data_IF_497652789498
#
_entry.id   IF_497652789498
#
_cell.length_a   1.000
_cell.length_b   1.000
_cell.length_c   1.000
_cell.angle_alpha   90.00
_cell.angle_beta   90.00
_cell.angle_gamma   90.00
#
_symmetry.space_group_name_H-M   'P 1'
#
loop_
_entity.id
_entity.type
_entity.pdbx_description
1 polymer ?
#
# COMPACT_ATOMS: atom_id res chain seq x y z
N UNK A 1 -33.42 -45.36 -24.52
CA UNK A 1 -33.05 -46.52 -22.96
C UNK A 1 -31.79 -47.21 -22.94
N UNK A 2 -30.22 -46.69 -22.88
CA UNK A 2 -29.63 -47.59 -22.63
C UNK A 2 -28.72 -47.65 -21.72
N UNK A 3 -29.07 -48.73 -20.93
CA UNK A 3 -27.84 -49.27 -19.87
C UNK A 3 -27.55 -50.55 -19.94
N UNK A 4 -25.97 -50.46 -19.86
CA UNK A 4 -25.53 -51.53 -20.56
C UNK A 4 -24.93 -52.88 -18.84
N UNK A 5 -24.78 -52.30 -17.98
CA UNK A 5 -24.71 -53.41 -16.91
C UNK A 5 -24.98 -52.74 -15.41
N UNK A 6 -25.34 -53.56 -14.34
CA UNK A 6 -25.27 -53.48 -13.34
C UNK A 6 -26.50 -53.26 -12.44
N UNK A 7 -26.65 -52.80 -11.21
CA UNK A 7 -27.85 -53.26 -10.57
C UNK A 7 -28.50 -51.84 -9.97
N UNK A 8 -30.08 -51.37 -9.97
CA UNK A 8 -30.94 -50.42 -9.83
C UNK A 8 -30.37 -48.74 -10.96
N UNK A 9 -30.39 -49.22 -11.87
CA UNK A 9 -29.79 -47.88 -12.84
C UNK A 9 -31.17 -47.46 -13.52
N UNK A 10 -30.91 -46.24 -13.75
CA UNK A 10 -32.12 -45.55 -14.01
C UNK A 10 -31.78 -44.32 -15.66
N UNK A 11 -32.28 -45.02 -16.87
CA UNK A 11 -31.86 -44.12 -17.83
C UNK A 11 -33.11 -43.63 -18.49
N UNK A 12 -33.75 -42.63 -18.34
CA UNK A 12 -35.24 -42.51 -18.17
C UNK A 12 -35.42 -41.64 -19.70
N UNK A 13 -34.69 -40.87 -19.96
CA UNK A 13 -35.02 -40.80 -21.59
C UNK A 13 -33.91 -41.74 -22.33
N UNK A 14 -34.71 -41.75 -24.24
CA UNK A 14 -34.61 -43.14 -24.83
C UNK A 14 -32.62 -42.25 -25.42
N UNK A 15 -32.21 -41.37 -25.62
CA UNK A 15 -30.85 -40.72 -25.43
C UNK A 15 -29.87 -40.50 -24.44
N UNK A 16 -30.18 -41.37 -23.27
CA UNK A 16 -29.75 -41.74 -21.77
C UNK A 16 -28.69 -42.40 -21.65
N UNK A 17 -27.56 -42.66 -20.92
CA UNK A 17 -26.68 -43.44 -21.02
C UNK A 17 -26.24 -43.82 -19.56
N UNK A 18 -26.30 -45.18 -19.11
CA UNK A 18 -25.81 -45.53 -17.92
C UNK A 18 -24.94 -47.34 -18.27
N UNK A 19 -23.45 -47.17 -18.56
CA UNK A 19 -22.43 -48.09 -18.85
C UNK A 19 -22.10 -48.82 -17.55
N UNK A 20 -22.44 -48.58 -16.43
CA UNK A 20 -22.47 -49.91 -14.91
C UNK A 20 -22.81 -49.41 -13.96
N UNK A 21 -22.76 -49.90 -12.66
CA UNK A 21 -22.42 -49.98 -11.73
C UNK A 21 -23.96 -50.24 -10.61
N UNK A 22 -24.45 -48.71 -9.40
CA UNK A 22 -25.16 -49.54 -8.64
C UNK A 22 -25.91 -47.93 -8.82
N UNK A 23 -27.17 -47.83 -8.76
CA UNK A 23 -28.39 -46.86 -8.36
C UNK A 23 -28.14 -45.62 -9.34
N UNK A 24 -27.63 -45.67 -10.34
CA UNK A 24 -26.98 -44.30 -10.79
C UNK A 24 -28.65 -43.83 -11.92
N UNK A 25 -28.49 -42.41 -12.07
CA UNK A 25 -29.79 -42.59 -12.57
C UNK A 25 -29.63 -41.01 -13.70
N UNK A 26 -29.55 -41.43 -15.24
CA UNK A 26 -29.51 -40.58 -16.27
C UNK A 26 -30.88 -40.31 -16.63
N UNK A 27 -31.14 -39.51 -16.40
CA UNK A 27 -32.38 -38.79 -16.64
C UNK A 27 -32.87 -38.14 -18.10
N UNK A 28 -32.21 -37.33 -18.55
CA UNK A 28 -32.68 -36.63 -19.71
C UNK A 28 -31.79 -36.80 -20.62
N UNK A 29 -32.06 -36.10 -22.16
CA UNK A 29 -31.21 -36.17 -23.24
C UNK A 29 -30.37 -36.11 -23.22
N UNK A 30 -29.32 -36.78 -23.93
CA UNK A 30 -27.94 -36.61 -24.17
C UNK A 30 -27.15 -36.98 -23.17
N UNK A 31 -27.93 -37.21 -21.93
CA UNK A 31 -27.35 -37.35 -19.84
C UNK A 31 -26.59 -39.08 -19.99
N UNK A 32 -25.58 -38.77 -19.74
CA UNK A 32 -24.35 -39.74 -19.58
C UNK A 32 -23.79 -39.98 -17.91
N UNK A 33 -23.99 -41.72 -17.55
CA UNK A 33 -23.39 -41.86 -16.80
C UNK A 33 -22.11 -43.53 -17.25
N UNK A 34 -20.66 -43.13 -16.86
CA UNK A 34 -20.58 -44.45 -17.01
C UNK A 34 -19.68 -45.48 -16.07
N UNK A 35 -20.26 -44.76 -14.88
CA UNK A 35 -20.78 -45.87 -14.08
C UNK A 35 -20.64 -45.21 -12.55
N UNK A 36 -20.22 -46.29 -11.17
CA UNK A 36 -19.68 -45.84 -10.07
C UNK A 36 -21.42 -45.85 -9.30
N UNK A 37 -21.48 -45.65 -8.09
CA UNK A 37 -22.56 -45.61 -6.78
C UNK A 37 -23.05 -44.11 -6.68
N UNK A 38 -24.79 -44.67 -7.30
CA UNK A 38 -25.66 -43.28 -6.58
C UNK A 38 -24.92 -42.78 -7.17
N UNK A 39 -24.67 -42.67 -8.41
CA UNK A 39 -24.38 -41.33 -9.22
C UNK A 39 -25.92 -40.19 -10.28
N UNK A 40 -26.06 -39.20 -10.26
CA UNK A 40 -27.50 -39.04 -10.68
C UNK A 40 -26.86 -37.62 -12.12
N UNK A 41 -27.04 -38.02 -13.45
CA UNK A 41 -26.65 -36.79 -14.44
C UNK A 41 -28.32 -36.35 -14.65
N UNK A 42 -28.73 -35.34 -14.56
CA UNK A 42 -30.39 -35.13 -14.41
C UNK A 42 -30.83 -34.28 -15.56
N UNK A 43 -29.93 -33.61 -16.30
CA UNK A 43 -30.55 -32.91 -17.49
C UNK A 43 -29.70 -32.37 -18.84
N UNK A 44 -30.25 -31.90 -20.16
CA UNK A 44 -29.67 -31.98 -21.04
C UNK A 44 -28.09 -31.89 -21.19
N UNK A 45 -27.35 -32.80 -22.12
CA UNK A 45 -26.15 -33.10 -22.05
C UNK A 45 -25.18 -32.84 -20.42
N UNK A 46 -25.81 -33.66 -19.46
CA UNK A 46 -25.48 -33.68 -18.08
C UNK A 46 -24.76 -34.85 -17.93
N UNK A 47 -23.35 -34.57 -17.78
CA UNK A 47 -22.43 -35.56 -17.82
C UNK A 47 -21.80 -36.10 -16.04
N UNK A 48 -21.46 -37.33 -15.50
CA UNK A 48 -21.08 -37.81 -14.57
C UNK A 48 -19.94 -39.37 -15.12
N UNK A 49 -18.93 -38.81 -15.03
CA UNK A 49 -17.90 -39.55 -15.42
C UNK A 49 -17.36 -40.73 -14.40
N UNK A 50 -17.81 -40.91 -12.99
CA UNK A 50 -18.06 -42.28 -12.58
C UNK A 50 -18.43 -41.75 -11.12
N UNK A 51 -17.12 -42.52 -10.10
CA UNK A 51 -17.16 -42.45 -8.63
C UNK A 51 -18.48 -42.70 -7.78
N UNK A 52 -18.81 -41.84 -7.00
CA UNK A 52 -20.05 -42.15 -6.26
C UNK A 52 -20.52 -40.70 -5.55
N UNK A 53 -22.27 -41.03 -5.54
CA UNK A 53 -22.77 -39.31 -4.71
C UNK A 53 -22.32 -38.36 -5.59
N UNK A 54 -22.43 -38.44 -6.79
CA UNK A 54 -21.97 -37.01 -8.21
C UNK A 54 -23.27 -36.64 -8.84
N UNK A 55 -23.71 -35.29 -8.57
CA UNK A 55 -24.75 -34.73 -9.01
C UNK A 55 -24.11 -34.10 -10.59
N UNK A 56 -24.54 -34.14 -11.38
CA UNK A 56 -25.15 -33.10 -12.97
C UNK A 56 -25.92 -33.08 -12.91
N UNK A 57 -26.50 -32.26 -12.20
CA UNK A 57 -28.34 -31.25 -12.09
C UNK A 57 -28.78 -30.65 -13.10
N UNK A 58 -27.75 -29.78 -14.26
CA UNK A 58 -28.23 -28.66 -14.89
C UNK A 58 -27.69 -29.18 -16.17
N UNK A 59 -28.20 -28.31 -17.39
CA UNK A 59 -27.88 -28.50 -19.04
C UNK A 59 -26.66 -28.32 -19.00
N UNK A 60 -25.38 -28.95 -19.64
CA UNK A 60 -24.23 -29.12 -19.60
C UNK A 60 -23.64 -29.05 -19.10
N UNK A 61 -23.73 -29.41 -17.73
CA UNK A 61 -22.48 -29.96 -16.35
C UNK A 61 -22.25 -30.58 -16.43
N UNK A 62 -21.01 -30.61 -15.91
CA UNK A 62 -19.85 -31.93 -15.99
C UNK A 62 -19.20 -32.28 -14.46
N UNK A 63 -19.61 -33.60 -14.45
CA UNK A 63 -18.63 -34.26 -12.95
C UNK A 63 -17.86 -35.26 -13.28
N UNK A 64 -16.47 -35.30 -13.59
CA UNK A 64 -15.81 -35.98 -14.34
C UNK A 64 -15.94 -37.40 -13.13
N UNK A 65 -15.98 -37.15 -11.87
CA UNK A 65 -16.19 -38.35 -11.07
C UNK A 65 -15.82 -37.79 -9.37
N UNK A 66 -15.15 -38.38 -8.51
CA UNK A 66 -15.12 -38.58 -7.63
C UNK A 66 -16.32 -38.70 -6.06
N UNK A 67 -16.12 -37.98 -5.11
CA UNK A 67 -17.02 -38.57 -4.05
C UNK A 67 -18.08 -36.77 -3.74
N UNK A 68 -19.14 -37.20 -3.53
CA UNK A 68 -20.06 -36.24 -3.37
C UNK A 68 -19.84 -34.92 -4.04
N UNK A 69 -19.35 -35.35 -5.52
CA UNK A 69 -19.56 -33.53 -5.98
C UNK A 69 -20.99 -33.10 -6.91
N UNK A 70 -21.05 -32.26 -6.93
CA UNK A 70 -22.38 -31.38 -7.43
C UNK A 70 -22.07 -30.26 -7.87
N UNK A 71 -22.51 -30.63 -9.50
CA UNK A 71 -22.64 -29.39 -10.41
C UNK A 71 -23.99 -29.09 -10.95
N UNK A 72 -24.59 -27.85 -10.63
CA UNK A 72 -25.95 -27.64 -9.91
C UNK A 72 -26.11 -26.28 -11.31
N UNK A 73 -25.01 -25.49 -11.52
CA UNK A 73 -25.49 -24.45 -12.60
C UNK A 73 -25.56 -24.71 -14.01
N UNK A 74 -25.82 -23.97 -14.71
CA UNK A 74 -26.02 -24.19 -16.36
C UNK A 74 -24.60 -24.22 -16.80
N UNK A 75 -24.00 -25.37 -17.69
CA UNK A 75 -22.72 -25.90 -17.72
C UNK A 75 -21.63 -25.27 -16.53
N UNK A 76 -21.82 -25.71 -15.38
CA UNK A 76 -21.10 -25.83 -14.58
C UNK A 76 -20.05 -27.05 -14.83
N UNK A 77 -18.82 -26.84 -14.01
CA UNK A 77 -17.66 -28.21 -14.26
C UNK A 77 -17.42 -28.04 -13.02
N UNK A 78 -17.25 -29.92 -11.75
CA UNK A 78 -16.92 -30.09 -10.85
C UNK A 78 -15.67 -31.53 -11.52
N UNK A 79 -14.42 -31.13 -11.99
CA UNK A 79 -13.63 -31.93 -12.33
C UNK A 79 -12.97 -33.30 -11.08
N UNK A 80 -14.05 -33.11 -10.34
CA UNK A 80 -13.76 -34.30 -9.17
C UNK A 80 -13.19 -33.90 -8.01
N UNK A 81 -12.97 -34.83 -6.88
CA UNK A 81 -12.63 -34.58 -5.67
C UNK A 81 -13.75 -34.93 -4.51
N UNK A 82 -13.56 -34.68 -3.34
CA UNK A 82 -14.78 -34.53 -2.19
C UNK A 82 -15.35 -33.43 -1.93
N UNK A 83 -16.77 -33.56 -2.41
CA UNK A 83 -17.30 -32.09 -1.48
C UNK A 83 -17.56 -31.76 -2.47
N UNK A 84 -17.41 -31.19 -3.90
CA UNK A 84 -17.14 -30.27 -4.14
C UNK A 84 -18.78 -29.67 -5.06
N UNK A 85 -18.79 -27.99 -4.99
CA UNK A 85 -19.75 -27.88 -5.54
C UNK A 85 -20.01 -26.53 -6.39
N UNK A 86 -20.19 -26.77 -7.21
CA UNK A 86 -19.89 -25.90 -8.75
C UNK A 86 -22.01 -25.25 -8.84
N UNK A 87 -22.70 -24.32 -8.49
CA UNK A 87 -24.09 -24.05 -8.28
C UNK A 87 -24.09 -22.80 -9.47
N UNK A 88 -24.13 -22.19 -10.21
CA UNK A 88 -23.87 -21.10 -10.73
C UNK A 88 -23.81 -21.31 -12.41
N UNK A 89 -24.19 -20.84 -13.21
CA UNK A 89 -23.93 -20.17 -14.23
C UNK A 89 -22.09 -20.56 -14.77
N UNK A 90 -21.93 -21.81 -15.61
CA UNK A 90 -20.40 -21.46 -15.93
C UNK A 90 -19.70 -21.25 -14.93
N UNK A 91 -20.01 -21.77 -13.55
CA UNK A 91 -19.13 -22.08 -12.20
C UNK A 91 -17.87 -23.39 -12.42
N UNK A 92 -16.74 -22.95 -11.57
CA UNK A 92 -15.85 -24.16 -12.18
C UNK A 92 -15.50 -24.68 -10.63
N UNK A 93 -15.21 -25.47 -10.35
CA UNK A 93 -14.46 -26.40 -9.36
C UNK A 93 -13.79 -27.46 -9.97
N UNK A 94 -12.18 -27.11 -10.35
CA UNK A 94 -10.98 -28.27 -10.62
C UNK A 94 -10.75 -29.35 -9.86
N UNK A 95 -11.28 -29.28 -8.66
CA UNK A 95 -11.19 -30.68 -7.90
C UNK A 95 -10.96 -30.04 -6.01
N UNK A 96 -10.35 -31.07 -5.46
CA UNK A 96 -9.68 -30.30 -4.24
C UNK A 96 -11.14 -31.10 -3.27
N UNK A 97 -11.43 -30.44 -1.76
CA UNK A 97 -12.55 -30.80 -1.13
C UNK A 97 -12.92 -29.67 -0.64
N UNK A 98 -14.33 -29.64 -0.03
CA UNK A 98 -15.20 -28.71 0.36
C UNK A 98 -15.01 -27.49 -0.19
N UNK A 99 -14.91 -27.66 -1.64
CA UNK A 99 -14.58 -26.15 -2.67
C UNK A 99 -15.92 -25.80 -2.90
N UNK A 100 -16.40 -24.50 -2.81
CA UNK A 100 -17.93 -24.18 -3.36
C UNK A 100 -17.40 -23.18 -4.18
N UNK A 101 -18.12 -22.58 -5.82
CA UNK A 101 -17.86 -21.72 -6.73
C UNK A 101 -19.34 -21.77 -7.15
N UNK A 102 -20.48 -20.36 -6.64
CA UNK A 102 -21.77 -20.15 -6.30
C UNK A 102 -21.91 -19.04 -7.43
N UNK A 103 -21.13 -17.81 -7.27
CA UNK A 103 -21.14 -17.20 -8.30
C UNK A 103 -21.44 -17.77 -9.42
N UNK A 104 -22.25 -16.72 -10.70
CA UNK A 104 -21.70 -16.85 -12.17
C UNK A 104 -20.41 -16.23 -12.66
N UNK A 105 -19.85 -17.69 -13.81
CA UNK A 105 -18.24 -17.67 -13.93
C UNK A 105 -17.43 -17.75 -12.78
N UNK A 106 -17.41 -17.79 -11.51
CA UNK A 106 -16.70 -18.08 -10.22
C UNK A 106 -16.20 -19.34 -10.81
N UNK A 107 -14.58 -19.29 -9.98
CA UNK A 107 -13.81 -20.21 -10.44
C UNK A 107 -13.12 -20.77 -9.10
N UNK A 108 -13.16 -21.94 -8.88
CA UNK A 108 -12.17 -22.45 -7.58
C UNK A 108 -11.30 -23.86 -8.26
N UNK A 109 -10.31 -23.26 -8.07
CA UNK A 109 -8.83 -24.04 -9.12
C UNK A 109 -8.88 -25.19 -8.01
N UNK A 110 -9.08 -25.44 -6.87
CA UNK A 110 -9.01 -27.03 -5.94
C UNK A 110 -8.37 -26.18 -4.32
N UNK A 111 -7.71 -26.97 -3.88
CA UNK A 111 -7.63 -27.30 -2.31
C UNK A 111 -8.91 -27.28 -1.40
N UNK A 112 -8.86 -26.99 0.08
CA UNK A 112 -9.56 -27.27 0.57
C UNK A 112 -10.72 -25.94 1.02
N UNK A 113 -11.13 -26.29 1.48
CA UNK A 113 -12.86 -25.15 2.03
C UNK A 113 -12.56 -23.91 1.25
N UNK A 114 -12.61 -23.58 0.07
CA UNK A 114 -12.45 -22.75 -0.76
C UNK A 114 -13.50 -22.00 -1.52
N UNK A 115 -14.37 -20.92 -1.02
CA UNK A 115 -15.40 -20.58 -1.53
C UNK A 115 -15.34 -18.92 -2.72
N UNK A 116 -15.51 -19.22 -3.38
CA UNK A 116 -16.05 -18.38 -4.42
C UNK A 116 -17.75 -18.00 -4.48
N UNK A 117 -18.01 -16.92 -4.50
CA UNK A 117 -19.29 -16.54 -4.60
C UNK A 117 -20.29 -15.36 -5.12
N UNK A 118 -19.40 -14.55 -5.74
CA UNK A 118 -20.13 -13.63 -6.68
C UNK A 118 -19.57 -13.87 -7.79
N UNK A 119 -20.19 -12.78 -8.98
CA UNK A 119 -20.15 -12.92 -10.33
C UNK A 119 -18.23 -12.96 -10.65
N UNK A 120 -17.73 -13.79 -11.25
CA UNK A 120 -16.12 -13.56 -11.78
C UNK A 120 -15.38 -13.65 -10.83
N UNK A 121 -15.81 -14.21 -9.69
CA UNK A 121 -14.95 -14.33 -8.05
C UNK A 121 -13.98 -15.68 -8.23
N UNK A 122 -12.64 -15.62 -8.29
CA UNK A 122 -11.82 -16.51 -8.45
C UNK A 122 -10.90 -17.04 -7.15
N UNK A 123 -11.37 -18.16 -6.75
CA UNK A 123 -10.02 -18.65 -5.74
C UNK A 123 -9.43 -19.91 -6.31
N UNK A 124 -7.91 -18.87 -6.54
CA UNK A 124 -6.78 -19.78 -7.16
C UNK A 124 -6.53 -21.12 -6.67
N UNK A 125 -6.79 -21.45 -4.97
CA UNK A 125 -6.85 -22.43 -4.15
C UNK A 125 -6.24 -22.29 -2.60
N UNK A 126 -5.53 -22.93 -1.97
CA UNK A 126 -5.37 -22.99 -0.52
C UNK A 126 -5.99 -23.64 0.16
N UNK A 127 -6.07 -22.80 1.38
CA UNK A 127 -6.87 -22.97 2.44
C UNK A 127 -7.74 -22.73 3.04
N UNK A 128 -9.46 -22.59 2.96
CA UNK A 128 -10.49 -21.82 3.31
C UNK A 128 -10.14 -20.20 2.86
N UNK A 129 -10.00 -19.79 2.01
CA UNK A 129 -10.28 -19.16 1.44
C UNK A 129 -11.83 -18.47 1.08
N UNK A 130 -11.71 -17.30 0.99
CA UNK A 130 -13.38 -16.30 0.50
C UNK A 130 -12.78 -15.47 -0.32
N UNK A 131 -14.02 -15.67 -1.66
CA UNK A 131 -13.88 -14.76 -2.43
C UNK A 131 -15.61 -14.19 -3.15
N UNK A 132 -15.83 -13.33 -2.46
CA UNK A 132 -17.31 -13.09 -2.40
C UNK A 132 -17.53 -11.41 -2.85
N UNK A 133 -16.38 -11.11 -3.32
CA UNK A 133 -16.76 -9.50 -4.21
C UNK A 133 -16.71 -9.86 -5.96
N UNK A 134 -17.54 -9.37 -6.40
CA UNK A 134 -17.04 -9.35 -8.05
C UNK A 134 -15.84 -9.00 -8.59
N UNK A 135 -15.75 -9.90 -9.39
CA UNK A 135 -14.23 -10.01 -10.34
C UNK A 135 -13.02 -10.00 -9.14
N UNK A 136 -13.19 -10.38 -7.50
CA UNK A 136 -12.15 -10.35 -7.01
C UNK A 136 -11.04 -11.24 -7.10
N UNK A 137 -9.95 -11.39 -6.32
CA UNK A 137 -9.36 -12.66 -6.44
C UNK A 137 -8.41 -12.92 -5.17
N UNK A 138 -8.49 -13.82 -4.86
CA UNK A 138 -7.62 -14.73 -4.28
C UNK A 138 -6.87 -16.00 -4.59
N UNK A 139 -5.99 -15.67 -4.88
CA UNK A 139 -4.43 -16.66 -6.28
C UNK A 139 -4.19 -17.92 -5.29
N UNK A 140 -4.17 -17.70 -3.53
CA UNK A 140 -4.04 -18.62 -2.57
C UNK A 140 -3.82 -18.48 -1.51
N UNK A 141 -3.26 -19.00 -0.61
CA UNK A 141 -2.46 -19.07 0.61
C UNK A 141 -3.82 -19.19 1.85
N UNK A 142 -4.11 -18.82 2.81
CA UNK A 142 -4.83 -19.88 3.71
C UNK A 142 -5.36 -18.51 4.56
N UNK A 143 -7.17 -18.59 4.90
CA UNK A 143 -8.19 -17.19 5.13
C UNK A 143 -7.74 -16.23 5.17
N UNK A 144 -7.52 -15.97 3.20
CA UNK A 144 -7.64 -14.77 3.12
C UNK A 144 -9.31 -14.70 2.28
N UNK A 145 -9.96 -13.34 2.57
CA UNK A 145 -11.32 -12.59 2.24
C UNK A 145 -10.92 -11.82 1.66
N UNK A 146 -11.45 -11.64 0.09
CA UNK A 146 -11.57 -11.03 -1.36
C UNK A 146 -13.24 -10.52 -1.41
N UNK A 147 -13.65 -9.66 -0.55
CA UNK A 147 -15.32 -9.62 -0.51
C UNK A 147 -15.45 -7.94 -1.20
N UNK A 148 -14.60 -6.90 -1.35
CA UNK A 148 -14.38 -6.17 -2.33
C UNK A 148 -14.55 -6.15 -3.44
N UNK A 149 -15.48 -5.50 -4.23
CA UNK A 149 -15.71 -5.65 -6.29
C UNK A 149 -13.94 -5.19 -6.37
N UNK A 150 -13.57 -5.98 -7.20
CA UNK A 150 -12.11 -5.98 -7.90
C UNK A 150 -10.85 -5.87 -6.85
N UNK A 151 -11.17 -6.43 -5.68
CA UNK A 151 -10.46 -6.79 -5.32
C UNK A 151 -9.35 -8.08 -5.30
N UNK A 152 -8.38 -7.44 -4.32
CA UNK A 152 -6.91 -8.61 -4.44
C UNK A 152 -6.57 -9.00 -2.88
N UNK A 153 -6.86 -10.43 -1.90
CA UNK A 153 -6.06 -10.75 -1.42
C UNK A 153 -5.34 -11.90 -1.21
N UNK A 154 -4.08 -11.98 -0.90
CA UNK A 154 -3.31 -13.11 -0.56
C UNK A 154 -2.75 -13.37 0.80
N UNK A 155 -1.63 -14.27 1.02
CA UNK A 155 -0.73 -14.76 2.21
C UNK A 155 -1.93 -15.29 2.90
N UNK A 156 -1.40 -14.99 4.50
CA UNK A 156 -2.43 -15.70 5.77
C UNK A 156 -2.80 -14.72 6.52
N UNK A 157 -4.49 -15.18 6.51
CA UNK A 157 -5.36 -14.00 6.81
C UNK A 157 -5.42 -12.45 5.91
N UNK A 158 -5.31 -12.41 5.02
CA UNK A 158 -5.78 -11.03 4.32
C UNK A 158 -7.31 -10.61 3.79
N UNK A 159 -7.56 -9.92 4.58
CA UNK A 159 -9.10 -9.45 4.65
C UNK A 159 -9.49 -7.73 4.10
N UNK A 160 -9.63 -8.06 2.99
CA UNK A 160 -10.58 -6.67 2.07
C UNK A 160 -12.12 -6.02 2.64
N UNK A 161 -11.68 -6.30 3.74
CA UNK A 161 -13.09 -5.51 4.98
C UNK A 161 -12.50 -5.06 6.20
N UNK A 162 -12.93 -4.17 6.11
CA UNK A 162 -12.88 -3.17 7.80
C UNK A 162 -13.24 -3.87 9.24
N UNK A 163 -12.50 -3.75 10.53
CA UNK A 163 -13.28 -4.23 11.31
C UNK A 163 -14.72 -4.46 11.64
N UNK A 164 -15.21 -3.27 11.42
CA UNK A 164 -16.84 -2.78 11.63
C UNK A 164 -17.76 -3.84 10.23
N UNK A 165 -16.94 -4.24 9.02
CA UNK A 165 -17.18 -5.04 7.83
C UNK A 165 -18.20 -3.68 6.87
N UNK A 166 -17.07 -3.28 6.29
CA UNK A 166 -17.09 -2.01 5.86
C UNK A 166 -16.04 -2.78 4.09
N UNK A 167 -16.72 -2.82 3.53
CA UNK A 167 -16.15 -3.47 2.13
C UNK A 167 -15.70 -2.85 1.57
N UNK A 168 -13.87 -3.14 1.35
CA UNK A 168 -13.06 -1.77 0.43
C UNK A 168 -13.21 -2.72 -1.12
N UNK A 169 -13.70 -1.69 -2.31
CA UNK A 169 -13.61 -1.67 -3.53
C UNK A 169 -12.19 -1.69 -4.01
N UNK A 170 -11.72 -2.60 -4.62
CA UNK A 170 -10.22 -2.44 -5.70
C UNK A 170 -8.72 -2.54 -3.86
N UNK A 171 -9.56 -2.96 -3.00
CA UNK A 171 -8.36 -3.55 -2.28
C UNK A 171 -7.55 -4.60 -2.50
N UNK A 172 -6.35 -3.78 -2.30
CA UNK A 172 -4.98 -4.81 -2.66
C UNK A 172 -3.93 -5.17 -1.50
N UNK A 173 -4.03 -6.36 -1.15
CA UNK A 173 -3.28 -6.72 0.10
C UNK A 173 -2.60 -8.06 0.02
N UNK A 174 -1.27 -7.90 0.78
CA UNK A 174 0.05 -8.84 0.46
C UNK A 174 0.03 -8.89 2.02
N UNK A 175 -0.57 -9.85 3.30
CA UNK A 175 -0.43 -10.33 4.14
C UNK A 175 0.97 -11.64 4.38
N UNK A 176 1.68 -11.59 4.90
CA UNK A 176 2.23 -12.12 5.36
C UNK A 176 2.44 -14.15 6.19
N UNK A 177 3.19 -14.57 6.59
CA UNK A 177 3.20 -15.73 7.22
C UNK A 177 2.25 -15.85 8.63
N UNK A 178 2.95 -14.73 9.46
CA UNK A 178 1.73 -14.30 10.77
C UNK A 178 0.43 -15.21 10.77
N UNK A 179 -0.25 -15.58 11.88
CA UNK A 179 -1.14 -15.84 12.71
C UNK A 179 -2.23 -14.40 12.27
N UNK A 180 -1.82 -13.31 11.79
CA UNK A 180 -2.52 -11.99 12.54
C UNK A 180 -3.37 -11.15 11.63
N UNK A 181 -4.67 -10.79 12.08
CA UNK A 181 -5.53 -9.87 11.00
C UNK A 181 -4.83 -9.68 10.21
N UNK A 182 -4.35 -9.41 8.81
CA UNK A 182 -4.14 -8.02 7.88
C UNK A 182 -5.06 -7.84 7.18
N UNK A 183 -6.17 -6.61 7.68
CA UNK A 183 -7.55 -5.81 7.14
C UNK A 183 -7.40 -4.59 5.81
N UNK A 184 -7.74 -4.53 5.65
CA UNK A 184 -7.89 -3.08 4.84
C UNK A 184 -8.55 -1.93 5.38
N UNK A 185 -8.02 -0.69 5.28
CA UNK A 185 -8.24 0.62 6.13
C UNK A 185 -8.97 1.47 5.39
N UNK A 186 -9.05 1.04 4.09
CA UNK A 186 -10.23 1.68 2.61
C UNK A 186 -10.10 1.05 1.62
N UNK A 187 -10.96 1.86 0.54
CA UNK A 187 -11.03 1.14 -0.82
C UNK A 187 -9.70 2.06 -1.37
N UNK A 188 -9.51 1.07 -3.02
CA UNK A 188 -8.26 1.40 -3.75
C UNK A 188 -7.23 1.52 -3.59
N UNK A 189 -6.96 1.28 -2.01
CA UNK A 189 -5.62 1.38 -1.51
C UNK A 189 -4.59 -0.20 -2.02
N UNK A 190 -3.59 -0.08 -1.74
CA UNK A 190 -1.97 -1.38 -1.63
C UNK A 190 -1.81 -0.81 -0.35
N UNK A 191 -1.68 -2.54 0.20
CA UNK A 191 -0.81 -2.48 1.83
C UNK A 191 -0.36 -4.24 1.64
N UNK A 192 0.74 -3.75 2.15
CA UNK A 192 1.85 -5.01 2.11
C UNK A 192 1.44 -5.20 3.98
N UNK A 193 1.76 -6.11 4.56
CA UNK A 193 2.09 -6.53 5.99
C UNK A 193 3.80 -6.69 5.81
N UNK A 194 4.34 -7.41 4.63
CA UNK A 194 5.97 -7.73 4.33
C UNK A 194 6.40 -6.41 3.46
N UNK A 195 7.24 -6.03 3.87
CA UNK A 195 8.35 -5.14 3.40
C UNK A 195 8.57 -5.24 1.93
N UNK A 196 8.95 -3.80 1.31
CA UNK A 196 8.72 -4.22 0.03
C UNK A 196 9.97 -3.84 -0.60
N UNK A 197 11.34 -4.89 -0.92
CA UNK A 197 12.37 -4.32 -1.85
C UNK A 197 12.19 -4.25 -3.50
N UNK A 198 12.08 -2.89 -3.62
CA UNK A 198 12.16 -2.48 -5.14
C UNK A 198 13.25 -2.18 -5.32
N UNK A 199 13.91 -2.05 -6.58
CA UNK A 199 14.82 -1.35 -7.10
C UNK A 199 14.82 0.17 -7.49
N UNK A 200 13.26 0.34 -7.68
CA UNK A 200 13.07 1.73 -7.59
C UNK A 200 11.87 2.26 -7.05
N UNK A 201 11.24 3.67 -6.73
CA UNK A 201 10.26 3.68 -6.59
C UNK A 201 10.08 5.23 -7.42
N UNK A 202 9.35 5.07 -8.50
CA UNK A 202 9.00 5.93 -9.23
C UNK A 202 7.78 6.94 -9.53
N UNK A 203 7.59 8.41 -8.99
CA UNK A 203 6.45 8.70 -8.61
C UNK A 203 6.39 9.80 -10.18
N UNK A 204 5.45 9.91 -10.27
CA UNK A 204 4.82 10.80 -11.62
C UNK A 204 5.20 11.88 -11.23
N UNK A 205 5.78 12.63 -11.87
CA UNK A 205 5.85 13.89 -11.48
C UNK A 205 6.33 14.65 -12.56
N UNK A 206 5.55 14.62 -13.85
CA UNK A 206 5.49 15.73 -15.12
C UNK A 206 4.57 16.76 -14.91
N UNK A 207 5.04 17.73 -15.42
CA UNK A 207 4.26 19.68 -15.27
C UNK A 207 2.70 18.72 -16.23
N UNK A 208 2.99 17.98 -17.39
CA UNK A 208 1.64 18.03 -17.85
C UNK A 208 0.29 17.37 -17.04
N UNK A 209 1.23 16.48 -15.74
CA UNK A 209 -0.18 15.89 -15.24
C UNK A 209 -0.01 16.43 -13.71
N UNK A 210 -0.27 17.74 -13.64
CA UNK A 210 -0.37 18.73 -12.32
C UNK A 210 -0.99 20.11 -12.94
N UNK A 211 -1.90 20.21 -12.27
CA UNK A 211 -2.53 21.62 -12.48
C UNK A 211 -2.57 22.27 -10.84
N UNK A 212 -2.68 23.96 -10.85
CA UNK A 212 -2.92 24.52 -10.40
C UNK A 212 -1.13 24.95 -9.39
N UNK A 213 -0.52 24.84 -10.46
CA UNK A 213 0.95 25.29 -9.19
C UNK A 213 1.03 26.53 -8.97
N UNK A 214 1.46 26.77 -7.76
CA UNK A 214 1.49 28.05 -7.12
C UNK A 214 3.33 27.33 -6.65
N UNK A 215 3.76 29.02 -6.17
CA UNK A 215 5.13 29.21 -5.67
C UNK A 215 4.73 28.61 -4.68
N UNK A 216 6.31 28.22 -3.63
CA UNK A 216 5.93 28.07 -2.08
C UNK A 216 7.10 29.15 -1.66
N UNK A 217 7.20 29.99 -0.57
CA UNK A 217 7.43 30.65 0.15
C UNK A 217 8.89 29.87 1.27
N UNK A 218 10.42 29.72 0.59
CA UNK A 218 10.88 29.00 1.31
C UNK A 218 11.34 28.81 2.81
N UNK A 219 11.30 30.22 3.20
CA UNK A 219 11.66 30.51 4.38
C UNK A 219 10.44 30.11 5.39
N UNK A 220 9.14 30.58 5.21
CA UNK A 220 8.40 30.34 5.35
C UNK A 220 7.46 29.07 5.75
N UNK A 221 8.07 28.10 4.79
CA UNK A 221 8.52 26.65 5.15
C UNK A 221 9.44 25.86 6.02
N UNK A 222 10.65 26.66 6.19
CA UNK A 222 11.92 26.32 7.24
C UNK A 222 11.11 26.72 8.54
N UNK A 223 10.65 27.89 8.74
CA UNK A 223 9.88 27.98 10.17
C UNK A 223 8.85 27.08 10.81
N UNK A 224 7.80 26.94 9.56
CA UNK A 224 7.21 25.59 9.93
C UNK A 224 7.89 24.51 10.25
N UNK A 225 9.31 23.93 9.49
CA UNK A 225 9.47 22.91 9.76
C UNK A 225 10.45 22.58 11.23
N UNK A 226 10.71 24.27 11.19
CA UNK A 226 11.53 24.32 12.77
C UNK A 226 10.71 24.31 13.99
N UNK A 227 9.26 24.53 13.74
CA UNK A 227 8.41 24.49 14.76
C UNK A 227 7.39 23.07 14.73
N UNK A 228 7.80 22.50 13.80
CA UNK A 228 6.95 20.63 13.82
C UNK A 228 7.62 19.37 14.48
N UNK A 229 7.22 19.03 15.56
CA UNK A 229 7.17 17.98 16.02
C UNK A 229 7.64 16.62 15.74
N UNK A 230 9.24 16.50 15.86
CA UNK A 230 9.68 14.96 15.20
C UNK A 230 9.91 13.73 16.59
N UNK A 231 9.36 13.07 16.40
CA UNK A 231 9.08 11.92 17.54
C UNK A 231 9.71 10.98 16.99
N UNK A 232 10.08 10.13 17.82
CA UNK A 232 10.74 8.78 17.76
C UNK A 232 9.23 7.85 17.90
N UNK A 233 8.50 6.30 17.28
CA UNK A 233 7.65 5.83 17.38
C UNK A 233 7.69 4.47 16.57
N UNK A 234 6.71 3.60 17.33
CA UNK A 234 6.53 2.27 16.91
C UNK A 234 5.56 2.15 16.08
N UNK A 235 4.79 1.27 15.15
CA UNK A 235 3.70 0.46 14.76
C UNK A 235 3.87 -0.15 15.82
N UNK A 236 2.10 0.05 16.18
CA UNK A 236 1.50 -1.45 17.00
C UNK A 236 1.81 -2.91 15.77
N UNK A 237 1.46 -3.44 16.75
CA UNK A 237 1.57 -5.20 16.19
C UNK A 237 2.62 -5.80 15.08
N UNK A 238 3.57 -4.59 14.54
CA UNK A 238 4.35 -4.89 13.52
C UNK A 238 5.89 -5.36 13.86
N UNK A 239 6.23 -5.42 15.15
CA UNK A 239 7.78 -5.72 15.58
C UNK A 239 8.93 -4.85 14.50
N UNK A 240 8.69 -3.96 13.94
CA UNK A 240 9.78 -2.91 12.65
C UNK A 240 10.29 -2.25 13.31
N UNK A 241 10.31 -2.15 14.74
CA UNK A 241 11.26 -1.31 15.55
C UNK A 241 10.77 0.17 15.53
N UNK A 242 12.08 1.02 15.53
CA UNK A 242 12.11 2.16 16.10
C UNK A 242 12.03 2.93 14.48
N UNK A 243 11.22 3.87 14.15
CA UNK A 243 11.07 4.69 13.27
C UNK A 243 11.11 6.25 13.60
N UNK A 244 11.40 7.34 12.94
CA UNK A 244 11.01 8.64 12.98
C UNK A 244 10.55 9.50 11.87
N UNK A 245 9.45 10.61 12.75
CA UNK A 245 9.27 10.98 11.94
C UNK A 245 8.24 11.95 12.45
N UNK A 246 7.12 13.12 11.63
CA UNK A 246 6.31 14.06 12.27
C UNK A 246 4.99 12.95 12.05
N UNK A 247 3.97 13.23 13.02
CA UNK A 247 2.78 12.49 12.84
C UNK A 247 2.13 13.50 11.78
N UNK A 248 0.81 12.49 10.91
CA UNK A 248 -0.09 12.92 9.86
C UNK A 248 -0.68 13.75 10.25
N UNK A 249 -1.75 13.93 11.62
CA UNK A 249 -2.34 15.39 11.69
C UNK A 249 -1.67 16.23 12.07
N UNK A 250 -0.70 16.23 12.74
CA UNK A 250 -0.17 17.83 13.13
C UNK A 250 0.56 18.05 11.53
N UNK A 251 1.53 17.06 10.52
CA UNK A 251 1.66 17.69 9.48
C UNK A 251 0.66 18.30 8.53
N UNK A 252 -0.33 17.86 8.94
CA UNK A 252 -1.56 18.48 7.99
C UNK A 252 -1.86 19.88 8.22
N UNK A 253 -2.04 19.17 9.76
CA UNK A 253 -2.35 20.85 9.97
C UNK A 253 -1.76 22.24 9.65
N UNK A 254 -0.46 21.52 9.90
CA UNK A 254 1.55 22.64 9.40
C UNK A 254 1.02 22.68 7.78
N UNK A 255 0.69 22.09 7.20
CA UNK A 255 0.94 22.47 5.53
C UNK A 255 -0.25 22.50 4.91
N UNK A 256 -1.24 21.38 5.22
CA UNK A 256 -2.58 21.59 4.46
C UNK A 256 -2.30 20.77 2.92
N UNK A 257 -1.13 20.61 2.73
CA UNK A 257 -1.20 19.50 1.30
C UNK A 257 -1.88 18.28 1.30
N UNK A 258 -2.73 17.80 2.10
CA UNK A 258 -3.06 16.27 1.76
C UNK A 258 -4.51 16.42 2.05
N UNK A 259 -5.98 15.97 1.82
CA UNK A 259 -7.13 15.67 2.89
C UNK A 259 -6.78 14.76 3.84
N UNK A 260 -6.09 13.61 3.88
CA UNK A 260 -5.78 12.59 4.96
C UNK A 260 -5.18 12.93 6.07
N UNK A 261 -5.41 12.42 7.28
CA UNK A 261 -5.17 12.76 8.77
C UNK A 261 -4.24 11.87 9.06
N UNK A 262 -4.70 10.70 8.40
CA UNK A 262 -3.53 9.13 9.00
C UNK A 262 -2.23 8.96 8.20
N UNK A 263 -2.17 9.58 7.34
CA UNK A 263 -0.67 9.08 6.22
C UNK A 263 -0.29 10.57 5.90
N UNK A 264 1.04 10.37 5.22
CA UNK A 264 1.79 11.56 4.78
C UNK A 264 2.35 10.68 3.63
N UNK A 265 1.84 11.30 2.27
CA UNK A 265 2.81 11.09 0.98
C UNK A 265 4.04 10.98 1.18
N UNK A 266 4.82 10.72 0.33
CA UNK A 266 6.30 10.75 0.77
C UNK A 266 6.62 11.91 -0.08
N UNK A 267 5.85 12.23 -1.39
CA UNK A 267 6.06 13.39 -2.06
C UNK A 267 5.56 14.59 -1.78
N UNK A 268 5.15 14.81 -0.62
CA UNK A 268 4.53 15.74 0.35
C UNK A 268 6.12 16.14 1.15
N UNK A 269 6.19 15.19 1.98
CA UNK A 269 7.39 15.01 2.95
C UNK A 269 8.46 15.74 1.77
N UNK A 270 9.10 15.03 0.92
CA UNK A 270 9.92 15.27 0.13
C UNK A 270 10.00 16.95 -0.14
N UNK A 271 8.41 17.39 -0.63
CA UNK A 271 8.41 18.57 -1.33
C UNK A 271 8.78 19.61 -0.49
N UNK A 272 8.12 19.74 1.35
CA UNK A 272 8.60 20.88 2.27
C UNK A 272 9.29 19.82 2.95
N UNK A 273 10.46 18.99 2.82
CA UNK A 273 12.07 19.19 3.05
C UNK A 273 12.70 19.75 1.87
N UNK A 274 12.69 19.35 0.86
CA UNK A 274 13.49 20.58 -0.44
C UNK A 274 12.81 22.28 0.12
N UNK A 275 11.92 22.33 -0.39
CA UNK A 275 11.35 24.10 0.27
C UNK A 275 12.58 23.89 2.00
N UNK A 276 12.43 23.35 2.85
CA UNK A 276 12.90 24.07 4.00
C UNK A 276 14.56 24.09 3.67
N UNK A 277 15.04 23.30 2.89
CA UNK A 277 16.90 23.18 2.66
C UNK A 277 16.57 24.79 1.79
N UNK A 278 15.94 25.06 1.00
CA UNK A 278 16.05 26.63 -0.16
C UNK A 278 15.73 27.37 1.20
N UNK A 279 14.95 27.57 2.16
CA UNK A 279 15.27 28.74 3.04
C UNK A 279 16.19 28.57 3.58
N UNK A 280 16.74 27.35 4.17
CA UNK A 280 18.12 26.90 5.32
C UNK A 280 19.10 27.81 4.27
N UNK A 281 19.11 27.52 3.67
CA UNK A 281 20.51 28.20 1.91
C UNK A 281 20.70 29.68 2.02
N UNK A 282 18.84 30.15 2.01
CA UNK A 282 18.97 31.94 1.81
C UNK A 282 19.52 32.08 3.17
N UNK A 283 19.00 31.65 4.39
CA UNK A 283 19.58 32.25 5.81
C UNK A 283 20.98 32.22 6.16
N UNK A 284 21.72 31.15 5.66
CA UNK A 284 23.11 30.83 5.46
C UNK A 284 23.78 31.62 4.45
N UNK A 285 23.37 32.01 3.42
CA UNK A 285 23.89 33.36 2.69
C UNK A 285 24.11 34.33 2.96
N UNK A 286 22.54 34.41 3.74
CA UNK A 286 22.57 36.37 4.38
C UNK A 286 23.59 35.93 5.40
N UNK A 287 23.45 35.08 6.83
CA UNK A 287 24.45 35.05 7.05
C UNK A 287 26.04 35.45 6.74
N UNK A 288 26.58 34.54 5.69
CA UNK A 288 27.48 34.98 5.58
C UNK A 288 27.86 36.11 5.13
N UNK A 289 26.83 36.72 4.19
CA UNK A 289 27.34 38.00 3.67
C UNK A 289 27.23 39.52 4.67
N UNK A 290 26.52 39.23 6.17
CA UNK A 290 26.53 40.11 6.85
C UNK A 290 27.84 39.62 8.07
N UNK A 291 28.61 38.57 7.94
CA UNK A 291 29.52 38.31 8.80
C UNK A 291 31.03 39.05 8.11
N UNK A 292 30.64 38.71 6.25
CA UNK A 292 31.82 39.56 6.03
C UNK A 292 31.18 41.16 5.86
N UNK A 293 30.72 41.87 5.87
CA UNK A 293 29.97 43.21 6.23
C UNK A 293 30.72 43.35 7.63
N UNK A 294 30.90 42.58 8.04
CA UNK A 294 31.00 43.24 9.94
C UNK A 294 32.54 42.97 9.71
N UNK A 295 33.31 42.27 9.14
CA UNK A 295 34.56 41.67 9.09
C UNK A 295 35.26 42.95 7.76
N UNK A 296 34.79 44.07 6.89
CA UNK A 296 35.07 44.68 6.45
C UNK A 296 35.01 46.15 7.36
N UNK A 297 33.72 46.48 7.86
CA UNK A 297 33.80 47.45 9.02
C UNK A 297 34.52 47.46 9.88
N UNK A 298 34.99 46.11 10.73
CA UNK A 298 36.03 45.86 11.73
C UNK A 298 37.35 46.59 11.03
N UNK A 299 37.79 45.76 10.01
CA UNK A 299 38.88 46.45 9.55
C UNK A 299 39.06 47.86 9.28
N UNK A 300 38.25 48.07 9.11
CA UNK A 300 38.31 50.07 8.82
C UNK A 300 38.36 50.46 10.27
N UNK A 301 37.57 49.96 11.45
CA UNK A 301 37.66 50.66 12.79
C UNK A 301 38.90 50.29 13.26
N UNK A 302 39.73 48.74 13.14
CA UNK A 302 41.11 48.87 13.32
C UNK A 302 41.71 50.04 13.25
N UNK A 303 41.98 50.01 11.59
CA UNK A 303 42.35 51.07 10.60
C UNK A 303 42.21 52.55 11.44
N UNK A 304 41.31 52.94 11.91
CA UNK A 304 40.79 54.16 12.78
C UNK A 304 41.50 54.85 13.67
N UNK A 305 41.39 53.29 14.97
CA UNK A 305 42.46 52.99 15.79
C UNK A 305 43.55 53.56 15.66
N UNK A 306 44.12 52.49 14.61
CA UNK A 306 45.66 52.95 14.63
C UNK A 306 45.72 54.63 13.99
N UNK A 307 44.95 54.91 13.06
CA UNK A 307 45.14 56.37 12.84
C UNK A 307 45.45 57.42 13.74
N UNK A 308 44.28 57.31 14.50
CA UNK A 308 44.13 58.51 16.15
C UNK A 308 45.18 58.07 17.17
N UNK A 309 45.88 56.95 17.04
CA UNK A 309 46.75 56.54 18.14
C UNK A 309 48.19 57.12 17.25
N UNK A 310 48.27 57.18 16.84
CA UNK A 310 49.68 58.21 15.20
C UNK A 310 49.47 60.07 15.24
N UNK A 311 47.84 60.39 15.69
CA UNK A 311 47.73 61.57 15.68
C UNK A 311 47.83 61.88 16.98
N UNK A 312 47.53 61.07 17.71
CA UNK A 312 47.64 61.67 19.48
C UNK A 312 49.19 61.62 19.81
N UNK A 313 50.29 60.61 19.33
CA UNK A 313 51.25 60.75 19.34
C UNK A 313 52.24 61.47 18.04
N UNK A 314 51.52 62.22 17.56
CA UNK A 314 52.18 63.63 16.82
C UNK A 314 51.82 64.73 17.94
N UNK A 315 50.34 64.86 18.56
CA UNK A 315 50.33 65.71 19.23
C UNK A 315 50.80 66.17 20.94
N UNK A 316 51.14 64.67 21.51
CA UNK A 316 52.38 64.82 22.22
C UNK A 316 53.36 65.11 21.83
N UNK A 317 54.01 64.87 20.94
CA UNK A 317 55.53 65.50 20.47
C UNK A 317 55.23 66.98 20.25
N UNK A 318 54.37 67.83 20.00
CA UNK A 318 53.89 69.17 19.70
C UNK A 318 53.71 69.33 20.65
N UNK A 319 53.48 68.76 21.89
CA UNK A 319 53.00 70.02 23.02
C UNK A 319 54.37 69.57 23.90
N UNK A 320 55.22 68.47 23.81
CA UNK A 320 56.58 68.57 24.71
C UNK A 320 57.62 69.48 23.59
N UNK A 321 57.24 69.99 22.29
CA UNK A 321 58.29 70.95 21.74
C UNK A 321 57.28 72.54 22.17
N UNK A 322 56.17 72.75 22.14
CA UNK A 322 55.63 73.73 22.96
C UNK A 322 56.32 74.11 24.12
N UNK A 323 56.16 72.59 24.91
CA UNK A 323 56.53 72.99 26.53
C UNK A 323 58.07 73.26 26.90
N UNK A 324 58.66 72.96 25.62
CA UNK A 324 60.09 73.15 25.57
C UNK A 324 60.26 74.75 25.26
N UNK A 325 59.77 75.15 24.59
CA UNK A 325 59.96 76.63 23.94
C UNK A 325 58.76 77.38 24.73
N UNK A 326 57.98 77.07 25.59
CA UNK A 326 57.60 77.85 26.74
C UNK A 326 58.39 78.36 27.93
N UNK A 327 59.55 76.68 28.14
CA UNK A 327 60.79 77.35 29.24
C UNK A 327 61.67 78.12 28.61
N UNK A 328 62.17 78.03 27.31
CA UNK A 328 62.71 79.12 27.16
C UNK A 328 62.78 80.33 27.16
N UNK A 329 61.01 80.45 26.39
CA UNK A 329 60.68 81.73 27.12
C UNK A 329 60.46 82.73 28.04
N UNK A 330 60.10 81.31 28.91
CA UNK A 330 59.97 81.82 30.38
C UNK A 330 61.02 82.12 30.92
N UNK A 331 62.24 81.35 30.75
CA UNK A 331 63.87 81.85 31.43
C UNK A 331 64.32 83.01 30.59
N UNK A 332 63.97 83.46 29.74
CA UNK A 332 64.46 84.64 28.79
C UNK A 332 63.65 85.79 29.40
N UNK A 333 62.54 85.71 29.69
CA UNK A 333 61.24 86.99 30.80
C UNK A 333 62.26 86.67 32.26
N UNK A 334 62.90 86.48 32.79
CA UNK A 334 63.33 85.70 33.71
C UNK A 334 64.81 87.09 33.98
N UNK A 335 65.63 87.09 32.82
CA UNK A 335 66.45 87.04 32.73
C UNK A 335 66.58 88.66 31.77
N UNK A 336 65.65 89.27 31.44
CA UNK A 336 65.09 90.88 31.22
C UNK A 336 64.59 91.02 32.57
N UNK A 337 63.60 90.88 33.44
CA UNK A 337 63.38 91.54 34.57
C UNK A 337 64.69 91.38 35.36
N UNK A 338 65.24 91.00 35.18
CA UNK A 338 66.86 90.75 36.29
C UNK A 338 67.58 91.95 35.61
N UNK A 339 67.47 93.08 34.93
CA UNK A 339 68.18 93.74 34.33
C UNK A 339 67.45 95.40 34.64
#
# INVERSE_FOLDING_TARGET
MTVLAGFLNDASDDTAVVAGGSGNRSINAYAAITGGHDNTARDLSSTVGGGSHNTAGESYTTVSGGFFNDANGQRATVSGGYNNTASNDTATVSGGSWNTASGSAATVNGGYNNTASDSNATAGGGYSNTVSGEGATVPGGVFNTASGRLSFATGHLAITESRNGDVHEGAVLFADATATEFRSRGPNQFRSQMPMFAPSFNSTSDRMNKQDISPVDPETVLEAVTDLDVSTWEFEDTNDGCHMGPMAAEFNETFNLDSDKETIASVDADGVALAAIQGLAHQVKEINERIKALETDKKGLDQDIVDLQQQNERLCEENETLREQYTELETRVTALEAQ
#
